data_IF_096363197122
#
_entry.id   IF_096363197122
#
_cell.length_a   1.000
_cell.length_b   1.000
_cell.length_c   1.000
_cell.angle_alpha   90.00
_cell.angle_beta   90.00
_cell.angle_gamma   90.00
#
_symmetry.space_group_name_H-M   'P 1'
#
loop_
_entity.id
_entity.type
_entity.pdbx_description
1 polymer ?
#
# COMPACT_ATOMS: atom_id res chain seq x y z
N UNK A 1 0.20 16.60 24.99
CA UNK A 1 1.86 16.17 24.17
C UNK A 1 1.83 16.53 22.65
N UNK A 2 3.12 17.19 22.47
CA UNK A 2 2.68 17.09 20.95
C UNK A 2 3.51 15.79 20.12
N UNK A 3 2.71 15.01 19.17
CA UNK A 3 3.27 13.78 18.74
C UNK A 3 4.71 13.94 17.89
N UNK A 4 5.24 12.79 18.51
CA UNK A 4 6.95 13.14 17.82
C UNK A 4 7.25 11.86 16.75
N UNK A 5 6.93 12.63 15.17
CA UNK A 5 6.81 11.66 14.28
C UNK A 5 8.37 11.05 14.36
N UNK A 6 9.02 11.90 14.74
CA UNK A 6 10.85 10.99 14.44
C UNK A 6 10.82 10.01 15.52
N UNK A 7 10.52 9.61 16.88
CA UNK A 7 10.08 8.69 17.45
C UNK A 7 9.32 7.48 16.68
N UNK A 8 8.26 7.93 15.82
CA UNK A 8 7.38 6.59 15.58
C UNK A 8 8.27 6.05 14.40
N UNK A 9 9.08 6.73 13.29
CA UNK A 9 9.88 6.52 12.43
C UNK A 9 10.98 5.70 12.98
N UNK A 10 11.42 5.49 13.76
CA UNK A 10 12.40 5.06 14.25
C UNK A 10 11.70 3.40 14.12
N UNK A 11 10.81 3.40 14.92
CA UNK A 11 10.06 2.21 14.64
C UNK A 11 9.95 1.79 13.59
N UNK A 12 9.30 2.37 12.97
CA UNK A 12 9.05 1.51 11.53
C UNK A 12 10.58 1.51 10.57
N UNK A 13 11.73 2.28 10.58
CA UNK A 13 12.95 1.70 10.14
C UNK A 13 13.56 -0.02 10.91
N UNK A 14 13.53 -0.05 11.67
CA UNK A 14 13.39 -1.33 12.52
C UNK A 14 12.77 -2.36 12.62
N UNK A 15 11.40 -1.98 11.90
CA UNK A 15 10.46 -3.03 11.64
C UNK A 15 11.04 -3.35 10.09
N UNK A 16 11.61 -2.76 9.11
CA UNK A 16 11.76 -2.74 7.83
C UNK A 16 12.75 -4.24 7.68
N UNK A 17 13.82 -3.43 8.85
CA UNK A 17 15.00 -4.58 9.08
C UNK A 17 14.29 -5.98 9.06
N UNK A 18 13.39 -5.60 10.16
CA UNK A 18 12.85 -7.34 10.54
C UNK A 18 12.05 -8.04 9.01
N UNK A 19 11.52 -6.91 8.48
CA UNK A 19 10.83 -7.81 7.49
C UNK A 19 11.94 -8.13 6.08
N UNK A 20 13.16 -7.26 6.59
CA UNK A 20 14.00 -7.98 5.24
C UNK A 20 14.79 -9.02 5.54
N UNK A 21 14.84 -9.76 7.68
CA UNK A 21 15.59 -10.49 7.67
C UNK A 21 14.49 -11.43 7.40
N UNK A 22 13.49 -11.77 8.03
CA UNK A 22 12.50 -12.93 7.62
C UNK A 22 12.40 -13.11 5.73
N UNK A 23 12.61 -11.90 4.84
CA UNK A 23 12.37 -12.30 3.98
C UNK A 23 13.95 -12.62 2.89
N UNK A 24 15.06 -12.50 3.92
CA UNK A 24 16.55 -13.07 3.56
C UNK A 24 16.45 -14.31 3.77
N UNK A 25 15.95 -14.74 5.36
CA UNK A 25 15.14 -16.33 5.70
C UNK A 25 14.71 -17.28 4.98
N UNK A 26 13.64 -16.47 4.73
CA UNK A 26 12.88 -17.35 3.46
C UNK A 26 13.56 -18.01 2.33
N UNK A 27 14.53 -17.12 1.83
CA UNK A 27 15.33 -17.52 0.71
C UNK A 27 16.61 -18.39 1.00
N UNK A 28 17.23 -18.19 2.27
CA UNK A 28 18.13 -19.30 2.47
C UNK A 28 17.24 -20.76 2.76
N UNK A 29 16.18 -20.42 3.19
CA UNK A 29 15.51 -21.76 3.21
C UNK A 29 15.04 -22.39 2.02
N UNK A 30 15.36 -21.67 0.80
CA UNK A 30 14.98 -22.64 -0.50
C UNK A 30 16.05 -23.54 -1.07
N UNK A 31 17.29 -23.07 -0.34
CA UNK A 31 18.93 -23.59 -0.80
C UNK A 31 19.09 -24.50 0.51
N UNK A 32 18.85 -24.38 1.48
CA UNK A 32 19.57 -24.79 2.79
C UNK A 32 18.22 -25.44 3.70
N UNK A 33 18.20 -27.03 3.86
CA UNK A 33 17.07 -27.06 4.83
C UNK A 33 17.06 -26.40 6.66
N UNK A 34 16.24 -26.32 7.01
CA UNK A 34 15.85 -25.48 8.53
C UNK A 34 14.58 -26.08 9.17
N UNK A 35 14.73 -27.01 9.76
CA UNK A 35 13.35 -27.52 10.14
C UNK A 35 12.54 -26.74 10.64
N UNK A 36 13.27 -26.08 11.87
CA UNK A 36 13.16 -25.62 12.96
C UNK A 36 11.88 -24.49 12.68
N UNK A 37 11.58 -24.25 11.78
CA UNK A 37 10.80 -23.14 11.02
C UNK A 37 9.73 -23.60 10.27
N UNK A 38 8.60 -23.84 9.76
CA UNK A 38 7.75 -24.09 8.75
C UNK A 38 8.15 -22.92 7.83
N UNK A 39 7.77 -22.68 6.62
CA UNK A 39 7.97 -22.04 5.00
C UNK A 39 7.23 -21.02 5.23
N UNK A 40 5.47 -21.46 5.15
CA UNK A 40 4.54 -21.14 5.39
C UNK A 40 4.25 -20.33 6.27
N UNK A 41 4.42 -20.76 7.49
CA UNK A 41 4.41 -19.71 8.55
C UNK A 41 5.26 -18.54 8.65
N UNK A 42 6.42 -18.57 8.06
CA UNK A 42 7.68 -17.54 8.05
C UNK A 42 7.20 -16.53 6.95
N UNK A 43 6.34 -17.26 5.80
CA UNK A 43 5.71 -16.79 4.73
C UNK A 43 4.67 -15.26 5.23
N UNK A 44 3.59 -16.12 6.18
CA UNK A 44 2.34 -15.49 6.83
C UNK A 44 2.76 -14.25 7.27
N UNK A 45 3.68 -14.71 8.41
CA UNK A 45 4.76 -13.52 9.18
C UNK A 45 5.19 -12.66 8.47
N UNK A 46 6.29 -12.72 7.90
CA UNK A 46 6.56 -11.74 6.77
C UNK A 46 5.66 -11.08 6.12
N UNK A 47 4.95 -11.47 5.25
CA UNK A 47 3.63 -10.90 4.38
C UNK A 47 3.07 -9.76 5.80
N UNK A 48 2.41 -10.18 6.86
CA UNK A 48 1.34 -9.66 7.50
C UNK A 48 1.96 -8.41 8.41
N UNK A 49 3.54 -8.68 8.25
CA UNK A 49 4.85 -7.27 9.12
C UNK A 49 5.14 -6.43 8.20
N UNK A 50 5.28 -6.80 6.78
CA UNK A 50 5.46 -6.30 6.29
C UNK A 50 4.58 -5.15 5.98
N UNK A 51 3.07 -5.85 5.60
CA UNK A 51 2.23 -5.06 5.62
C UNK A 51 1.62 -4.21 6.51
N UNK A 52 1.32 -4.46 7.77
CA UNK A 52 0.97 -3.97 8.81
C UNK A 52 1.94 -3.33 10.06
N UNK A 53 3.12 -3.91 9.91
CA UNK A 53 4.07 -3.32 10.89
C UNK A 53 5.24 -2.52 10.02
N UNK A 54 5.68 -2.48 9.25
CA UNK A 54 6.62 -1.95 8.43
C UNK A 54 5.41 -0.65 7.66
N UNK A 55 4.78 -1.25 6.53
CA UNK A 55 3.73 -0.04 5.66
C UNK A 55 3.06 0.76 6.12
N UNK A 56 2.15 0.01 7.05
CA UNK A 56 1.00 1.04 7.57
C UNK A 56 0.86 1.75 8.30
N UNK A 57 2.36 1.30 9.61
CA UNK A 57 2.67 1.94 10.32
C UNK A 57 3.15 3.46 10.00
N UNK A 58 3.96 3.30 8.87
CA UNK A 58 5.21 4.14 8.57
C UNK A 58 3.87 5.39 7.64
N UNK A 59 2.94 4.57 6.66
CA UNK A 59 2.34 6.17 6.06
C UNK A 59 1.23 5.99 7.36
N UNK A 60 0.55 5.43 8.18
CA UNK A 60 -0.44 6.12 9.39
C UNK A 60 0.52 7.55 10.23
N UNK A 61 1.76 7.15 10.33
CA UNK A 61 2.74 8.01 11.01
C UNK A 61 2.66 9.26 10.53
N UNK A 62 3.34 9.15 8.85
CA UNK A 62 3.54 9.95 8.39
C UNK A 62 2.01 11.03 7.82
N UNK A 63 1.28 10.17 7.53
CA UNK A 63 0.09 11.03 7.45
C UNK A 63 -0.70 11.97 8.97
N UNK A 64 -0.28 11.52 9.97
CA UNK A 64 -0.15 12.18 11.44
C UNK A 64 0.73 13.42 11.22
N UNK A 65 1.90 13.24 10.75
CA UNK A 65 2.76 14.26 10.35
C UNK A 65 2.06 15.48 9.63
N UNK A 66 1.47 14.75 8.70
CA UNK A 66 0.82 15.80 7.93
C UNK A 66 -0.33 16.57 8.32
N UNK A 67 -1.03 16.03 9.01
CA UNK A 67 -2.15 16.42 9.97
C UNK A 67 -1.52 17.50 11.12
N UNK A 68 -0.60 17.21 11.88
CA UNK A 68 0.87 18.22 12.87
C UNK A 68 1.25 19.38 11.50
N UNK A 69 1.73 19.14 10.70
CA UNK A 69 1.94 20.32 9.67
C UNK A 69 1.07 21.21 9.60
N UNK A 70 -0.28 20.66 8.64
CA UNK A 70 -1.39 21.82 8.54
C UNK A 70 -2.38 22.33 9.65
N UNK A 71 -2.23 21.50 11.07
CA UNK A 71 -3.47 22.07 11.88
C UNK A 71 -2.72 23.56 12.83
N UNK A 72 -2.50 24.26 11.77
CA UNK A 72 -2.35 25.95 11.81
C UNK A 72 -3.29 26.46 13.28
N UNK A 73 -4.82 26.16 13.52
CA UNK A 73 -5.20 26.24 14.21
C UNK A 73 -5.15 25.73 16.05
N UNK A 74 -4.66 24.39 16.02
CA UNK A 74 -4.32 23.92 17.16
C UNK A 74 -5.43 23.15 17.09
N UNK A 75 -6.34 22.47 16.59
CA UNK A 75 -7.80 22.38 16.53
C UNK A 75 -7.72 20.40 17.02
N UNK A 76 -6.50 19.78 16.56
CA UNK A 76 -6.71 18.31 16.75
C UNK A 76 -5.84 17.61 17.90
N UNK A 77 -6.45 16.91 18.63
CA UNK A 77 -6.48 16.53 19.89
C UNK A 77 -4.88 15.25 19.88
N UNK A 78 -3.84 14.91 19.31
CA UNK A 78 -3.06 14.40 18.44
C UNK A 78 -2.98 12.72 19.88
N UNK A 79 -2.96 12.90 21.12
CA UNK A 79 -2.87 11.93 21.57
C UNK A 79 -3.43 10.76 21.43
N UNK A 80 -4.67 10.79 21.05
CA UNK A 80 -5.50 9.83 19.94
C UNK A 80 -4.85 8.78 19.32
N UNK A 81 -3.87 9.50 18.03
CA UNK A 81 -2.93 8.81 17.13
C UNK A 81 -1.95 7.88 18.24
N UNK A 82 -1.17 8.03 18.99
CA UNK A 82 -0.32 7.33 19.84
C UNK A 82 -0.95 6.08 20.72
N UNK A 83 -2.20 5.86 20.86
CA UNK A 83 -2.54 5.03 20.96
C UNK A 83 -3.14 4.42 19.84
N UNK A 84 -3.89 4.31 18.69
CA UNK A 84 -3.61 4.07 17.69
C UNK A 84 -2.19 3.27 16.96
N UNK A 85 -1.59 4.54 16.70
CA UNK A 85 -0.10 3.56 16.30
C UNK A 85 0.39 2.60 17.54
N UNK A 86 0.49 2.20 18.70
CA UNK A 86 0.72 1.33 19.85
C UNK A 86 0.03 0.13 19.29
N UNK A 87 -1.65 0.20 19.09
CA UNK A 87 -2.35 -0.75 18.82
C UNK A 87 -2.06 -1.17 17.79
N UNK A 88 -1.06 -0.88 16.35
CA UNK A 88 -1.07 -1.30 14.96
C UNK A 88 0.23 -1.71 15.30
N UNK A 89 1.47 -0.92 16.43
CA UNK A 89 2.93 -2.47 16.74
C UNK A 89 2.46 -3.48 17.39
N UNK A 90 1.39 -3.25 18.46
CA UNK A 90 1.28 -4.37 19.12
C UNK A 90 0.53 -5.30 18.59
N UNK A 91 -0.29 -5.41 17.51
CA UNK A 91 -0.95 -6.36 16.56
C UNK A 91 0.10 -6.65 15.60
N UNK A 92 0.85 -6.03 15.12
CA UNK A 92 1.94 -6.25 14.12
C UNK A 92 3.17 -7.33 14.52
N UNK A 93 3.38 -6.75 15.83
CA UNK A 93 4.39 -7.93 16.72
C UNK A 93 3.74 -9.36 16.86
N UNK A 94 2.69 -8.77 17.33
CA UNK A 94 1.94 -10.49 18.11
C UNK A 94 1.60 -11.49 16.80
N UNK A 95 1.31 -10.63 15.61
CA UNK A 95 1.16 -11.79 14.49
C UNK A 95 2.69 -11.92 14.02
N UNK A 96 3.69 -11.21 13.92
CA UNK A 96 4.70 -11.27 13.62
C UNK A 96 5.08 -12.70 14.19
N UNK A 97 4.90 -13.16 15.79
CA UNK A 97 5.56 -14.00 17.01
C UNK A 97 4.45 -15.32 16.35
N UNK A 98 3.35 -14.78 16.42
CA UNK A 98 2.25 -15.90 16.76
C UNK A 98 1.76 -16.63 15.09
N UNK A 99 2.43 -16.23 13.45
CA UNK A 99 2.34 -16.85 12.62
C UNK A 99 3.52 -17.63 12.53
N UNK A 100 4.28 -17.62 13.37
CA UNK A 100 5.99 -18.15 12.97
C UNK A 100 5.83 -19.33 13.57
N UNK A 101 5.08 -19.21 14.93
CA UNK A 101 4.88 -20.22 15.85
C UNK A 101 3.82 -21.50 15.58
N UNK A 102 2.44 -20.79 15.17
CA UNK A 102 0.88 -21.39 15.02
C UNK A 102 0.69 -21.56 13.70
N UNK A 103 1.47 -20.62 12.42
CA UNK A 103 0.50 -20.41 11.48
C UNK A 103 -0.75 -19.59 11.34
N UNK A 104 -1.78 -20.19 10.92
CA UNK A 104 -3.41 -19.96 10.86
C UNK A 104 -3.76 -20.19 12.09
N UNK A 105 -3.12 -20.18 13.30
CA UNK A 105 -4.19 -20.36 14.66
C UNK A 105 -4.98 -18.84 15.28
N UNK A 106 -5.51 -19.49 16.49
CA UNK A 106 -6.18 -18.48 16.88
C UNK A 106 -5.87 -16.95 17.58
N UNK A 107 -4.35 -17.43 17.47
CA UNK A 107 -3.83 -15.73 18.36
C UNK A 107 -3.87 -14.97 17.24
N UNK A 108 -3.54 -15.28 16.42
CA UNK A 108 -2.73 -14.86 14.37
C UNK A 108 -4.04 -14.43 13.99
N UNK A 109 -4.97 -15.33 14.11
CA UNK A 109 -6.41 -15.01 13.34
C UNK A 109 -6.96 -13.36 13.97
N UNK A 110 -6.92 -13.65 15.10
CA UNK A 110 -7.69 -12.20 16.34
C UNK A 110 -6.63 -11.26 16.10
N UNK A 111 -5.62 -11.33 16.16
CA UNK A 111 -4.71 -9.99 16.08
C UNK A 111 -4.60 -9.50 14.87
N UNK A 112 -4.58 -10.26 13.58
CA UNK A 112 -4.87 -9.58 12.00
C UNK A 112 -6.46 -9.38 12.39
N UNK A 113 -7.61 -9.97 12.80
CA UNK A 113 -8.77 -9.25 12.85
C UNK A 113 -8.74 -7.98 13.46
N UNK A 114 -8.07 -7.86 14.79
CA UNK A 114 -8.02 -6.72 15.70
C UNK A 114 -6.86 -5.68 14.72
N UNK A 115 -6.41 -5.88 14.18
CA UNK A 115 -5.37 -4.71 12.70
C UNK A 115 -6.44 -4.30 11.81
N UNK A 116 -7.33 -4.77 11.70
CA UNK A 116 -8.10 -4.54 10.76
C UNK A 116 -8.99 -3.26 11.21
N UNK A 117 -9.55 -3.45 12.75
CA UNK A 117 -10.43 -2.46 13.78
C UNK A 117 -9.45 -1.22 13.76
N UNK A 118 -8.64 -1.56 14.08
CA UNK A 118 -7.34 -0.45 14.36
C UNK A 118 -7.04 0.10 13.40
N UNK A 119 -7.06 0.13 12.27
CA UNK A 119 -6.96 0.79 11.04
C UNK A 119 -8.36 1.59 10.35
N UNK A 120 -9.47 1.16 10.87
CA UNK A 120 -11.03 1.48 10.74
C UNK A 120 -10.77 2.89 11.90
N UNK A 121 -10.04 2.41 12.66
CA UNK A 121 -10.34 3.60 14.03
C UNK A 121 -9.19 4.84 13.32
N UNK A 122 -7.88 4.42 13.04
CA UNK A 122 -7.59 5.29 12.54
C UNK A 122 -8.18 5.87 11.61
N UNK A 123 -8.96 5.64 10.51
CA UNK A 123 -9.22 6.18 9.11
C UNK A 123 -10.32 6.66 9.59
N UNK A 124 -11.59 6.61 10.58
CA UNK A 124 -12.27 7.42 11.40
C UNK A 124 -11.90 8.60 11.64
N UNK A 125 -10.67 8.60 12.38
CA UNK A 125 -10.04 9.84 13.83
C UNK A 125 -9.17 10.33 12.35
N UNK A 126 -8.69 9.98 11.32
CA UNK A 126 -8.43 11.05 10.15
C UNK A 126 -9.20 11.64 9.09
N UNK A 127 -9.97 10.94 9.03
CA UNK A 127 -11.58 11.57 8.26
C UNK A 127 -11.80 12.83 8.79
N UNK A 128 -12.44 12.49 10.24
CA UNK A 128 -12.66 13.60 11.32
C UNK A 128 -11.87 14.73 11.34
N UNK A 129 -10.54 14.23 11.21
CA UNK A 129 -9.88 15.37 11.78
C UNK A 129 -9.12 16.49 10.64
N UNK A 130 -9.23 15.96 9.69
CA UNK A 130 -9.08 16.32 8.36
C UNK A 130 -10.21 17.25 7.89
N UNK A 131 -11.59 17.22 8.39
CA UNK A 131 -12.43 18.25 8.10
C UNK A 131 -12.16 19.32 9.01
N UNK A 132 -11.27 19.83 9.62
CA UNK A 132 -11.23 20.63 10.61
C UNK A 132 -9.85 21.36 9.98
N UNK A 133 -9.04 20.96 8.92
CA UNK A 133 -7.90 21.40 8.75
C UNK A 133 -8.38 22.69 7.51
N UNK A 134 -7.88 24.03 7.69
CA UNK A 134 -8.13 25.23 6.53
C UNK A 134 -6.49 24.79 5.53
N UNK A 135 -6.48 23.79 4.77
CA UNK A 135 -5.71 23.43 3.50
C UNK A 135 -6.33 23.55 2.36
N UNK A 136 -5.33 23.85 1.35
CA UNK A 136 -5.55 23.78 0.15
C UNK A 136 -4.77 22.88 -0.66
N UNK A 137 -4.15 22.21 0.53
CA UNK A 137 -3.51 21.17 -0.13
C UNK A 137 -4.45 19.54 -1.03
N UNK A 138 -3.85 19.50 -2.13
CA UNK A 138 -4.79 18.16 -2.96
C UNK A 138 -4.30 17.01 -1.92
N UNK A 139 -3.57 16.88 -1.58
CA UNK A 139 -2.77 15.89 -0.55
C UNK A 139 -4.11 15.14 0.36
N UNK A 140 -5.27 15.94 0.79
CA UNK A 140 -6.05 15.59 1.85
C UNK A 140 -6.90 14.60 0.71
N UNK A 141 -7.61 14.85 -0.55
CA UNK A 141 -8.11 14.56 -1.45
C UNK A 141 -7.54 12.48 -1.33
N UNK A 142 -6.39 12.73 -1.95
CA UNK A 142 -5.55 11.19 -1.73
C UNK A 142 -5.75 10.78 -0.49
N UNK A 143 -5.51 11.34 0.49
CA UNK A 143 -5.49 10.33 2.13
C UNK A 143 -6.95 9.70 2.24
N UNK A 144 -7.61 10.73 2.12
CA UNK A 144 -9.59 10.00 1.95
C UNK A 144 -9.71 8.67 1.04
N UNK A 145 -8.51 8.80 0.00
CA UNK A 145 -8.92 7.78 -0.73
C UNK A 145 -8.10 6.68 -0.61
N UNK A 146 -6.74 6.94 -0.17
CA UNK A 146 -6.10 6.01 0.53
C UNK A 146 -7.08 5.21 1.63
N UNK A 147 -7.13 6.01 2.63
CA UNK A 147 -8.57 5.26 3.65
C UNK A 147 -9.40 4.67 3.57
N UNK A 148 -10.05 5.39 2.12
CA UNK A 148 -11.09 4.27 1.92
C UNK A 148 -10.82 3.13 1.19
N UNK A 149 -9.81 2.98 0.31
CA UNK A 149 -9.43 1.89 -0.40
C UNK A 149 -9.07 1.06 1.01
N UNK A 150 -8.18 1.47 1.71
CA UNK A 150 -7.76 0.17 3.17
C UNK A 150 -8.85 -0.44 3.90
N UNK A 151 -10.21 0.12 4.12
CA UNK A 151 -11.40 -0.43 4.56
C UNK A 151 -11.84 -1.18 3.95
N UNK A 152 -12.15 -0.88 1.93
CA UNK A 152 -12.85 -1.78 1.41
C UNK A 152 -12.05 -3.10 0.93
N UNK A 153 -10.70 -2.95 1.15
CA UNK A 153 -9.80 -4.09 1.20
C UNK A 153 -9.94 -5.12 2.24
N UNK A 154 -10.28 -4.78 3.17
CA UNK A 154 -10.74 -5.68 4.63
C UNK A 154 -11.82 -6.96 3.65
N UNK A 155 -12.67 -6.38 2.95
CA UNK A 155 -14.02 -7.49 2.29
C UNK A 155 -13.18 -8.72 2.11
N UNK A 156 -12.12 -8.26 1.17
CA UNK A 156 -11.19 -9.96 0.39
C UNK A 156 -11.11 -10.57 1.77
N UNK A 157 -10.38 -9.73 2.97
CA UNK A 157 -10.02 -10.75 4.55
C UNK A 157 -11.34 -11.63 4.86
N UNK A 158 -12.12 -10.77 4.94
CA UNK A 158 -13.46 -11.10 5.92
C UNK A 158 -14.38 -12.23 4.79
N UNK A 159 -14.14 -12.27 3.34
CA UNK A 159 -14.48 -13.82 2.67
C UNK A 159 -13.68 -14.73 2.60
N UNK A 160 -12.16 -14.24 3.49
CA UNK A 160 -11.76 -15.42 3.43
C UNK A 160 -11.20 -16.20 4.81
N UNK A 161 -12.16 -15.19 6.03
CA UNK A 161 -12.47 -15.91 7.18
C UNK A 161 -13.93 -16.16 6.93
N UNK A 162 -14.72 -16.30 6.28
CA UNK A 162 -15.76 -16.77 6.14
C UNK A 162 -15.71 -18.35 5.51
N UNK A 163 -14.54 -17.81 4.32
CA UNK A 163 -14.21 -19.45 4.21
C UNK A 163 -13.86 -20.37 4.74
N UNK A 164 -12.92 -20.04 5.49
CA UNK A 164 -12.23 -20.65 6.36
C UNK A 164 -12.94 -21.09 7.50
N UNK A 165 -14.30 -20.29 8.05
CA UNK A 165 -14.83 -20.67 9.52
C UNK A 165 -16.12 -21.92 9.14
N UNK A 166 -16.60 -21.39 7.68
CA UNK A 166 -17.53 -22.57 7.28
C UNK A 166 -16.81 -23.97 6.40
N UNK A 167 -15.58 -23.58 6.30
CA UNK A 167 -14.97 -25.03 6.13
C UNK A 167 -15.35 -24.94 4.19
N UNK A 168 -15.93 -23.91 3.78
CA UNK A 168 -16.72 -24.25 2.08
C UNK A 168 -15.38 -23.42 1.71
N UNK A 169 -14.33 -24.16 1.06
CA UNK A 169 -13.27 -23.07 0.33
C UNK A 169 -12.98 -23.92 -1.08
N UNK A 170 -13.82 -23.16 -1.41
CA UNK A 170 -13.46 -22.59 -3.45
C UNK A 170 -12.49 -22.13 -3.76
N UNK A 171 -11.78 -22.52 -4.61
CA UNK A 171 -9.98 -22.11 -5.02
C UNK A 171 -10.49 -21.51 -5.81
N UNK A 172 -10.93 -20.84 -6.74
CA UNK A 172 -11.19 -19.21 -7.18
C UNK A 172 -11.63 -18.23 -6.30
N UNK A 173 -12.56 -18.66 -5.48
CA UNK A 173 -13.08 -17.57 -4.59
C UNK A 173 -12.31 -17.33 -4.03
N UNK A 174 -11.24 -18.31 -3.04
CA UNK A 174 -10.18 -18.08 -2.24
C UNK A 174 -9.36 -17.36 -3.04
N UNK A 175 -8.30 -17.20 -4.14
CA UNK A 175 -7.90 -16.88 -4.81
C UNK A 175 -7.68 -15.15 -5.58
N UNK A 176 -9.27 -15.27 -5.59
CA UNK A 176 -9.98 -13.76 -6.01
C UNK A 176 -10.02 -13.16 -4.66
N UNK A 177 -10.00 -13.27 -3.55
CA UNK A 177 -10.20 -12.63 -2.06
C UNK A 177 -8.82 -12.25 -1.80
N UNK A 178 -7.91 -13.42 -1.59
CA UNK A 178 -6.65 -12.52 -1.68
C UNK A 178 -6.12 -11.68 -2.67
N UNK A 179 -6.20 -11.65 -4.32
CA UNK A 179 -5.76 -10.99 -5.03
C UNK A 179 -6.70 -9.31 -4.78
N UNK A 180 -7.95 -9.43 -4.30
CA UNK A 180 -9.23 -8.49 -3.94
C UNK A 180 -8.29 -7.86 -2.90
N UNK A 181 -7.86 -7.93 -1.86
CA UNK A 181 -7.19 -8.02 -0.53
C UNK A 181 -5.99 -7.17 -1.15
N UNK A 182 -5.00 -7.65 -1.78
CA UNK A 182 -3.99 -7.74 -1.80
C UNK A 182 -4.30 -6.05 -3.31
N UNK A 183 -4.87 -6.52 -3.95
CA UNK A 183 -5.03 -4.59 -5.27
C UNK A 183 -5.56 -3.80 -4.30
N UNK A 184 -6.39 -3.70 -3.16
CA UNK A 184 -6.99 -2.74 -2.76
C UNK A 184 -6.05 -1.79 -1.30
N UNK A 185 -4.92 -2.85 -1.20
CA UNK A 185 -4.12 -2.36 -0.28
C UNK A 185 -3.27 -1.67 -1.10
N UNK A 186 -2.23 -2.43 -1.94
CA UNK A 186 -1.06 -1.85 -2.81
C UNK A 186 -1.31 -1.08 -3.80
N UNK A 187 -2.49 -0.91 -4.73
CA UNK A 187 -3.08 0.00 -5.56
C UNK A 187 -3.91 1.19 -5.13
N UNK A 188 -4.57 0.62 -4.06
CA UNK A 188 -5.40 1.74 -2.92
C UNK A 188 -4.65 2.23 -2.22
N UNK A 189 -4.47 1.82 -0.51
CA UNK A 189 -4.51 2.20 0.66
C UNK A 189 -2.89 3.04 0.31
N UNK A 190 -2.04 1.94 0.24
CA UNK A 190 -0.34 2.51 -0.14
C UNK A 190 -0.27 3.32 -1.34
N UNK A 191 -0.31 3.19 -2.43
CA UNK A 191 -0.31 4.27 -3.99
C UNK A 191 -0.55 5.39 -3.57
N UNK A 192 -2.03 5.66 -3.30
CA UNK A 192 -3.11 6.34 -2.61
C UNK A 192 -2.53 7.50 -2.02
N UNK A 193 -1.98 7.09 -0.41
CA UNK A 193 -0.61 7.02 0.77
C UNK A 193 0.04 8.07 -0.33
N UNK A 194 1.02 7.34 -0.61
CA UNK A 194 2.57 7.97 -1.18
C UNK A 194 1.99 9.03 -2.01
N UNK A 195 1.05 8.92 -3.03
CA UNK A 195 0.91 10.06 -3.97
C UNK A 195 0.54 11.31 -3.44
N UNK A 196 -0.16 11.04 -1.96
CA UNK A 196 -0.71 12.32 -1.33
C UNK A 196 0.50 13.00 -0.81
N UNK A 197 1.42 12.01 0.20
CA UNK A 197 2.53 12.64 0.68
C UNK A 197 3.19 13.52 -0.61
N UNK A 198 4.00 12.79 -1.33
CA UNK A 198 4.49 13.40 -2.47
C UNK A 198 3.78 14.89 -3.20
N UNK A 199 1.99 15.19 -3.01
CA UNK A 199 2.27 16.31 -3.73
C UNK A 199 1.79 17.14 -2.88
N UNK A 200 1.67 16.67 -1.23
CA UNK A 200 1.83 17.66 0.05
C UNK A 200 2.99 18.14 -0.39
N UNK A 201 4.42 17.58 -0.25
CA UNK A 201 6.11 17.65 -0.14
C UNK A 201 5.79 18.74 -1.51
N UNK A 202 5.33 18.20 -2.85
CA UNK A 202 5.54 19.06 -4.07
C UNK A 202 4.74 20.40 -3.63
N UNK A 203 3.94 20.74 -2.20
CA UNK A 203 3.44 22.01 -2.15
C UNK A 203 2.18 21.91 -3.26
N UNK A 204 1.53 21.48 -4.27
CA UNK A 204 0.57 21.20 -5.52
C UNK A 204 -0.92 21.45 -3.82
N UNK A 205 -1.86 22.75 -4.70
CA UNK A 205 -2.61 22.61 -4.44
C UNK A 205 -3.82 22.75 -5.15
N UNK A 206 -5.06 23.23 -4.79
CA UNK A 206 -6.34 23.42 -5.47
C UNK A 206 -6.14 23.91 -6.76
N UNK A 207 -5.45 25.09 -6.83
CA UNK A 207 -5.11 26.19 -7.71
C UNK A 207 -3.46 25.67 -8.59
N UNK A 208 -3.14 24.69 -8.12
CA UNK A 208 -2.41 23.98 -9.28
C UNK A 208 -2.49 23.27 -10.72
N UNK A 209 -2.09 23.21 -11.32
CA UNK A 209 -2.33 22.57 -12.84
C UNK A 209 -3.51 21.67 -12.38
N UNK A 210 -4.57 21.93 -13.74
CA UNK A 210 -5.86 20.85 -13.88
C UNK A 210 -5.21 19.45 -13.78
N UNK A 211 -4.43 19.07 -14.08
CA UNK A 211 -3.67 17.24 -14.30
C UNK A 211 -3.48 17.32 -13.07
N UNK A 212 -3.35 17.39 -11.83
CA UNK A 212 -3.39 16.96 -10.59
C UNK A 212 -4.73 16.82 -10.22
N UNK A 213 -5.74 17.67 -10.57
CA UNK A 213 -7.27 17.04 -9.85
C UNK A 213 -7.88 15.82 -10.72
N UNK A 214 -7.36 16.36 -11.59
CA UNK A 214 -8.02 15.20 -12.81
C UNK A 214 -7.48 13.60 -12.75
N UNK A 215 -5.97 13.67 -12.58
CA UNK A 215 -5.13 12.65 -12.40
C UNK A 215 -5.72 11.67 -11.14
N UNK A 216 -5.98 12.50 -10.09
CA UNK A 216 -6.80 11.80 -8.76
C UNK A 216 -7.66 11.13 -9.28
N UNK A 217 -9.24 11.90 -10.05
CA UNK A 217 -10.55 10.97 -10.41
C UNK A 217 -10.33 9.74 -11.56
N UNK A 218 -9.46 9.82 -12.51
CA UNK A 218 -9.06 8.74 -13.34
C UNK A 218 -7.85 7.74 -12.62
N UNK A 219 -7.45 7.95 -11.44
CA UNK A 219 -6.79 6.97 -10.87
C UNK A 219 -7.12 6.26 -9.85
N UNK A 220 -8.44 7.24 -9.32
CA UNK A 220 -9.67 6.46 -8.19
C UNK A 220 -10.18 5.43 -9.09
N UNK A 221 -10.91 6.09 -9.90
CA UNK A 221 -11.88 5.13 -10.03
C UNK A 221 -11.02 3.94 -11.21
N UNK A 222 -10.00 4.06 -12.26
CA UNK A 222 -9.23 2.85 -12.45
C UNK A 222 -8.67 2.11 -11.32
N UNK A 223 -8.40 2.34 -10.58
CA UNK A 223 -8.41 1.60 -9.16
C UNK A 223 -9.25 0.73 -8.83
N UNK A 224 -10.36 0.97 -8.91
CA UNK A 224 -11.53 0.52 -8.58
C UNK A 224 -11.99 -0.85 -9.36
N UNK A 225 -11.96 -0.45 -11.00
CA UNK A 225 -11.89 -0.92 -12.11
C UNK A 225 -10.51 -2.07 -11.90
N UNK A 226 -10.04 -1.73 -11.63
CA UNK A 226 -8.45 -2.41 -12.00
C UNK A 226 -8.29 -3.62 -11.23
N UNK A 227 -9.24 -3.65 -10.03
CA UNK A 227 -8.96 -4.99 -9.58
C UNK A 227 -9.48 -6.01 -9.84
N UNK A 228 -9.95 -6.43 -11.62
CA UNK A 228 -10.33 -7.44 -12.45
C UNK A 228 -9.03 -7.60 -13.38
N UNK A 229 -7.57 -6.92 -13.19
CA UNK A 229 -6.72 -7.15 -14.12
C UNK A 229 -5.88 -8.53 -13.08
N UNK A 230 -6.32 -8.50 -12.02
CA UNK A 230 -5.89 -9.34 -10.78
C UNK A 230 -6.93 -11.10 -11.10
N UNK A 231 -7.54 -11.11 -11.49
CA UNK A 231 -8.60 -12.02 -12.00
C UNK A 231 -8.94 -12.02 -13.72
N UNK A 232 -7.88 -11.57 -14.60
CA UNK A 232 -7.81 -12.20 -15.73
C UNK A 232 -8.09 -13.58 -15.94
N UNK A 233 -7.59 -14.51 -15.27
CA UNK A 233 -7.37 -15.74 -15.21
C UNK A 233 -8.93 -16.43 -15.02
N UNK A 234 -9.47 -16.09 -14.74
CA UNK A 234 -10.65 -16.22 -14.65
C UNK A 234 -11.68 -15.63 -15.94
N UNK A 235 -12.46 -17.16 -16.08
CA UNK A 235 -13.67 -16.35 -17.55
C UNK A 235 -14.53 -15.24 -17.12
N UNK A 236 -13.99 -14.18 -17.20
CA UNK A 236 -14.62 -12.58 -17.10
C UNK A 236 -16.12 -12.53 -18.55
N UNK A 237 -16.96 -11.93 -18.22
CA UNK A 237 -18.09 -11.44 -18.77
C UNK A 237 -16.93 -10.30 -19.73
N UNK A 238 -17.83 -10.52 -20.84
CA UNK A 238 -16.80 -9.48 -22.14
C UNK A 238 -16.96 -7.74 -21.57
N UNK A 239 -17.84 -7.38 -21.01
CA UNK A 239 -17.81 -6.01 -20.70
C UNK A 239 -17.02 -5.55 -19.46
N UNK A 240 -17.14 -6.68 -18.58
CA UNK A 240 -15.79 -6.80 -17.43
C UNK A 240 -14.45 -6.64 -17.91
N UNK A 241 -14.00 -7.32 -19.17
CA UNK A 241 -13.03 -7.60 -19.36
C UNK A 241 -12.03 -6.26 -20.03
N UNK A 242 -13.35 -5.79 -20.80
CA UNK A 242 -13.05 -4.35 -21.73
C UNK A 242 -13.37 -2.96 -20.63
N UNK A 243 -14.37 -2.76 -19.88
CA UNK A 243 -13.43 -2.02 -18.55
C UNK A 243 -12.57 -2.01 -17.96
N UNK A 244 -12.05 -3.71 -17.34
CA UNK A 244 -10.49 -4.17 -17.08
C UNK A 244 -9.45 -3.61 -18.39
N UNK A 245 -9.27 -3.95 -19.61
CA UNK A 245 -8.38 -2.99 -20.38
C UNK A 245 -8.44 -1.43 -20.44
N UNK A 246 -9.66 -0.88 -20.74
CA UNK A 246 -9.61 0.43 -20.24
C UNK A 246 -8.59 1.28 -19.12
N UNK A 247 -9.53 0.43 -17.97
CA UNK A 247 -8.25 0.99 -16.75
C UNK A 247 -7.04 0.93 -16.51
N UNK A 248 -6.67 -0.41 -17.15
CA UNK A 248 -5.40 -0.39 -17.40
C UNK A 248 -4.69 0.63 -18.54
N UNK A 249 -5.43 1.12 -19.69
CA UNK A 249 -4.72 2.35 -20.64
C UNK A 249 -4.75 3.54 -19.70
N UNK A 250 -5.86 3.46 -19.13
CA UNK A 250 -6.33 4.98 -18.39
C UNK A 250 -4.59 5.04 -17.48
N UNK A 251 -4.37 4.13 -16.50
CA UNK A 251 -3.27 4.28 -15.81
C UNK A 251 -2.12 4.63 -16.51
N UNK A 252 -1.95 3.86 -17.58
CA UNK A 252 -0.72 4.75 -17.95
C UNK A 252 -1.05 5.92 -18.75
N UNK A 253 -1.47 6.29 -19.35
CA UNK A 253 -1.96 7.79 -19.46
C UNK A 253 -2.10 8.38 -18.64
N UNK A 254 -2.36 8.52 -17.70
CA UNK A 254 -2.75 9.58 -16.66
C UNK A 254 -1.25 9.40 -15.64
N UNK A 255 -0.57 8.11 -15.59
CA UNK A 255 0.92 8.28 -15.12
C UNK A 255 1.51 9.21 -15.59
N UNK A 256 1.46 9.31 -17.17
CA UNK A 256 2.43 9.79 -18.18
C UNK A 256 2.04 11.62 -17.59
N UNK A 257 1.16 11.56 -18.06
CA UNK A 257 0.74 13.15 -17.76
C UNK A 257 0.82 13.93 -16.79
N UNK A 258 1.37 12.67 -15.57
CA UNK A 258 0.99 13.08 -14.05
C UNK A 258 2.37 13.33 -14.04
N UNK A 259 3.22 12.39 -14.46
CA UNK A 259 4.87 12.04 -14.79
C UNK A 259 5.43 13.53 -15.32
N UNK A 260 4.73 13.74 -16.44
CA UNK A 260 5.34 14.93 -17.17
C UNK A 260 5.12 16.66 -16.35
N UNK A 261 4.05 16.49 -15.85
CA UNK A 261 3.65 17.71 -15.18
C UNK A 261 4.04 18.21 -14.02
N UNK A 262 4.83 16.64 -13.19
CA UNK A 262 5.60 16.87 -11.34
C UNK A 262 7.71 17.22 -12.28
N UNK A 263 7.63 16.49 -13.30
CA UNK A 263 8.57 17.03 -13.53
C UNK A 263 8.66 18.27 -14.00
N UNK A 264 8.14 18.93 -14.73
CA UNK A 264 7.99 20.38 -15.31
C UNK A 264 8.17 20.95 -14.50
N UNK A 265 6.74 21.12 -13.33
CA UNK A 265 6.11 22.30 -12.45
C UNK A 265 7.08 22.47 -11.73
N UNK A 266 8.04 21.33 -11.36
CA UNK A 266 8.59 20.96 -9.56
C UNK A 266 10.34 21.07 -10.36
N UNK A 267 11.13 21.29 -11.08
CA UNK A 267 11.83 21.02 -11.50
C UNK A 267 12.92 21.73 -10.22
N UNK A 268 12.77 23.11 -9.86
CA UNK A 268 13.04 23.73 -8.62
C UNK A 268 13.81 22.76 -7.90
N UNK A 269 12.75 22.11 -6.98
CA UNK A 269 12.71 21.49 -5.67
C UNK A 269 13.24 20.32 -6.63
N UNK A 270 13.79 19.43 -7.39
CA UNK A 270 14.19 18.35 -8.11
C UNK A 270 15.43 18.53 -7.94
N UNK A 271 16.05 20.27 -8.81
CA UNK A 271 17.35 20.29 -8.53
C UNK A 271 18.18 20.81 -7.49
N UNK A 272 17.46 21.02 -6.17
CA UNK A 272 18.11 20.96 -4.81
C UNK A 272 18.10 19.76 -4.34
N UNK A 273 17.65 18.81 -4.89
CA UNK A 273 17.88 17.03 -4.38
C UNK A 273 19.28 17.16 -4.08
N UNK A 274 19.97 16.70 -3.31
CA UNK A 274 21.01 15.35 -3.29
C UNK A 274 20.96 14.63 -4.49
N UNK A 275 22.33 14.46 -5.07
CA UNK A 275 22.11 13.10 -6.72
C UNK A 275 22.15 11.97 -5.71
N UNK A 276 21.98 11.24 -4.79
CA UNK A 276 21.61 9.99 -4.41
C UNK A 276 20.10 9.91 -4.30
N UNK A 277 19.58 11.25 -4.02
CA UNK A 277 18.16 11.38 -4.09
C UNK A 277 17.55 11.40 -5.26
N UNK A 278 18.18 12.36 -6.17
CA UNK A 278 17.51 12.19 -7.64
C UNK A 278 17.88 10.70 -8.28
N UNK A 279 18.77 10.29 -8.05
CA UNK A 279 18.77 8.91 -8.69
C UNK A 279 17.44 8.10 -8.15
N UNK A 280 17.12 8.18 -6.94
CA UNK A 280 15.96 7.13 -5.77
C UNK A 280 14.96 7.73 -6.75
N UNK A 281 15.12 8.80 -7.06
CA UNK A 281 13.39 9.13 -7.47
C UNK A 281 13.48 8.91 -8.99
N UNK A 282 14.37 8.86 -9.37
CA UNK A 282 14.13 7.93 -10.63
C UNK A 282 14.30 6.90 -10.83
N UNK A 283 14.34 5.99 -10.26
CA UNK A 283 14.64 4.90 -10.10
C UNK A 283 13.14 4.27 -9.70
N UNK A 284 12.54 5.12 -8.68
CA UNK A 284 11.30 4.92 -8.30
C UNK A 284 10.27 5.16 -9.55
N UNK A 285 10.82 6.43 -9.70
CA UNK A 285 9.21 6.17 -11.13
C UNK A 285 9.14 5.50 -12.06
N UNK A 286 10.79 4.86 -12.43
CA UNK A 286 11.13 3.75 -13.65
C UNK A 286 10.33 2.44 -12.74
N UNK A 287 10.17 1.92 -12.13
CA UNK A 287 9.68 1.04 -11.46
C UNK A 287 8.16 1.62 -11.10
N UNK A 288 7.68 2.43 -11.00
CA UNK A 288 6.20 2.58 -11.32
C UNK A 288 5.70 2.65 -12.35
N UNK A 289 6.58 3.08 -13.54
CA UNK A 289 6.06 3.02 -14.68
C UNK A 289 6.27 1.77 -15.53
N UNK A 290 7.30 0.80 -15.05
CA UNK A 290 7.18 -0.15 -15.24
C UNK A 290 6.30 -1.37 -14.68
N UNK A 291 5.61 -1.22 -13.16
CA UNK A 291 4.43 -1.25 -12.62
C UNK A 291 2.94 -1.09 -13.74
N UNK A 292 3.13 0.09 -14.45
CA UNK A 292 1.57 0.40 -14.86
C UNK A 292 1.74 -0.44 -16.13
N UNK A 293 2.86 -0.17 -16.78
CA UNK A 293 3.11 -1.35 -18.50
C UNK A 293 2.98 -2.76 -18.03
N UNK A 294 3.32 -3.44 -17.02
CA UNK A 294 3.04 -4.68 -16.55
C UNK A 294 1.50 -5.09 -16.40
N UNK A 295 0.95 -3.96 -16.26
CA UNK A 295 -0.28 -4.17 -15.75
C UNK A 295 -1.38 -4.19 -17.25
N UNK A 296 -0.54 -2.60 -17.76
CA UNK A 296 -1.69 -3.02 -19.38
C UNK A 296 -0.71 -4.33 -20.07
N UNK A 297 0.43 -4.50 -20.05
CA UNK A 297 0.67 -6.13 -20.90
C UNK A 297 0.04 -7.48 -20.42
N UNK A 298 -0.39 -7.17 -18.68
CA UNK A 298 -1.44 -8.31 -18.65
C UNK A 298 -2.58 -8.90 -19.34
N UNK A 299 -2.97 -7.22 -19.94
CA UNK A 299 -4.71 -7.72 -20.83
C UNK A 299 -4.15 -8.94 -21.95
N UNK A 300 -2.68 -8.77 -22.37
CA UNK A 300 -3.06 -9.35 -23.45
C UNK A 300 -2.79 -11.25 -23.12
N UNK A 301 -4.03 -12.10 -23.53
CA UNK A 301 -4.14 -13.07 -23.15
C UNK A 301 -2.66 -14.06 -22.99
N UNK A 302 -1.57 -14.01 -24.01
CA UNK A 302 -0.79 -15.08 -23.90
C UNK A 302 0.20 -14.30 -22.23
N UNK A 303 0.28 -12.77 -22.30
CA UNK A 303 1.14 -12.65 -21.08
C UNK A 303 0.11 -12.67 -19.86
N UNK A 304 -0.88 -12.95 -19.69
CA UNK A 304 -2.04 -12.96 -18.83
C UNK A 304 -1.69 -14.44 -18.35
N UNK A 305 -1.28 -15.72 -19.17
CA UNK A 305 -1.02 -17.05 -19.24
C UNK A 305 0.87 -17.23 -18.50
N UNK A 306 1.17 -16.38 -18.85
CA UNK A 306 2.69 -16.56 -18.33
C UNK A 306 2.80 -16.04 -16.65
N UNK A 307 1.93 -14.79 -16.70
CA UNK A 307 2.11 -14.02 -14.98
C UNK A 307 1.49 -14.41 -14.00
N UNK A 308 0.33 -15.25 -14.66
CA UNK A 308 -0.52 -16.40 -13.64
C UNK A 308 -0.05 -17.31 -13.99
N UNK A 309 0.53 -18.25 -14.28
CA UNK A 309 1.10 -19.47 -14.40
C UNK A 309 2.26 -19.74 -13.92
N UNK A 310 3.45 -18.54 -13.85
CA UNK A 310 4.33 -18.67 -13.35
C UNK A 310 4.45 -18.36 -11.50
N UNK A 311 4.70 -18.55 -10.29
CA UNK A 311 4.36 -18.36 -9.49
C UNK A 311 5.30 -17.05 -9.13
N UNK A 312 6.74 -17.95 -9.42
CA UNK A 312 7.80 -16.49 -9.04
C UNK A 312 7.77 -15.10 -9.83
N UNK A 313 6.85 -14.94 -10.96
CA UNK A 313 6.48 -13.75 -11.84
C UNK A 313 5.95 -12.98 -10.89
N UNK A 314 4.50 -13.62 -10.14
CA UNK A 314 3.64 -13.14 -9.26
C UNK A 314 4.53 -12.86 -8.08
N UNK A 315 5.47 -12.77 -7.51
CA UNK A 315 6.37 -12.78 -6.53
C UNK A 315 7.33 -11.50 -6.86
N UNK A 316 8.00 -11.85 -7.71
CA UNK A 316 8.52 -10.77 -8.38
C UNK A 316 8.18 -9.22 -8.79
N UNK A 317 6.37 -9.51 -9.19
CA UNK A 317 5.88 -8.05 -9.66
C UNK A 317 5.22 -7.39 -8.09
N UNK A 318 5.25 -8.58 -6.82
CA UNK A 318 4.35 -7.90 -5.80
C UNK A 318 5.89 -7.64 -4.94
N UNK A 319 7.44 -7.81 -5.40
CA UNK A 319 8.83 -7.17 -4.44
C UNK A 319 9.18 -5.76 -4.94
N UNK A 320 8.41 -5.58 -6.72
CA UNK A 320 8.51 -4.37 -7.67
C UNK A 320 7.63 -3.39 -6.91
N UNK A 321 6.27 -3.68 -6.57
CA UNK A 321 5.19 -2.67 -6.23
C UNK A 321 6.06 -2.34 -4.07
N UNK A 322 6.32 -3.48 -3.34
CA UNK A 322 6.02 -3.28 -2.17
C UNK A 322 7.61 -3.16 -1.84
N UNK A 323 8.77 -3.06 -2.18
CA UNK A 323 10.17 -2.72 -2.35
C UNK A 323 10.20 -1.75 -2.92
N UNK A 324 10.83 -1.76 -3.94
CA UNK A 324 11.23 -0.92 -5.23
C UNK A 324 10.19 0.76 -5.21
N UNK A 325 8.60 0.36 -5.11
CA UNK A 325 8.31 1.65 -5.26
C UNK A 325 7.59 1.92 -3.58
N UNK A 326 7.04 1.15 -3.21
CA UNK A 326 6.47 1.84 -2.11
C UNK A 326 7.46 2.17 -0.97
N UNK A 327 8.35 1.12 -0.59
CA UNK A 327 9.23 1.22 0.66
C UNK A 327 11.00 1.92 0.41
N UNK A 328 11.02 1.97 -1.63
CA UNK A 328 11.96 3.10 -1.77
C UNK A 328 11.15 4.55 -1.33
N UNK A 329 10.18 4.78 -1.58
CA UNK A 329 9.62 6.11 -1.98
C UNK A 329 9.20 6.35 -0.35
N UNK A 330 8.77 5.51 0.79
CA UNK A 330 8.71 5.94 1.90
C UNK A 330 9.99 6.42 2.54
N UNK A 331 11.19 5.83 2.36
CA UNK A 331 12.55 6.11 2.47
C UNK A 331 13.01 7.36 2.00
N UNK A 332 12.69 7.72 0.79
CA UNK A 332 12.88 8.92 0.59
C UNK A 332 12.58 9.99 0.73
N UNK A 333 11.20 9.68 1.40
CA UNK A 333 10.44 10.87 1.98
C UNK A 333 10.24 10.90 3.83
N UNK A 334 10.91 9.72 3.99
CA UNK A 334 11.32 10.12 5.51
C UNK A 334 13.00 11.16 5.66
N UNK A 335 13.86 10.61 4.49
CA UNK A 335 15.20 11.51 4.27
C UNK A 335 14.38 13.18 4.05
#
# INVERSE_FOLDING_TARGET
MSFKTTFWIRFSIFNLMLVALLGLLMRYKILFEFPLLDQKSVQHSHSHFAFAGWVTHTLMTLLISFLQKHDTLNKIAFKKYNLVLIGNLICSYVMLISFIMQGYGAISITFSTLSIFVSYWFSYSFFKDCKQLETTSIATKWFKAALFFNVISSLGTFALAYMMATKNIHQNEYLASIYYYLHFQYNGWFFFACMGLLLDYLKVTSNSNRIYSQSFAWLFWSCIAGYFLSTLWLDLPLLIYILTAISAIVQVVIWYLLFKTIFKENKSIIVTLPNYLKYLIAFISFALSAKFLLQLGSTVPAISKLAFGFRPIVIAYLHLILLAIISLFLLFYIY
#
